data_IF_863922021131
#
_entry.id   IF_863922021131
#
_cell.length_a   1.000
_cell.length_b   1.000
_cell.length_c   1.000
_cell.angle_alpha   90.00
_cell.angle_beta   90.00
_cell.angle_gamma   90.00
#
_symmetry.space_group_name_H-M   'P 1'
#
loop_
_entity.id
_entity.type
_entity.pdbx_description
1 polymer ?
#
# COMPACT_ATOMS: atom_id res chain seq x y z
N UNK A 1 -3.05 -14.76 8.70
CA UNK A 1 -2.93 -14.29 7.37
C UNK A 1 -3.19 -12.76 8.04
N UNK A 2 -2.72 -11.93 7.24
CA UNK A 2 -2.77 -10.67 7.05
C UNK A 2 -4.26 -10.09 6.61
N UNK A 3 -5.28 -9.42 6.67
CA UNK A 3 -6.37 -8.65 6.03
C UNK A 3 -5.77 -7.28 6.05
N UNK A 4 -5.89 -6.90 4.83
CA UNK A 4 -5.76 -5.43 4.16
C UNK A 4 -7.05 -4.93 3.90
N UNK A 5 -7.12 -3.92 3.91
CA UNK A 5 -8.79 -2.89 3.30
C UNK A 5 -8.00 -2.34 1.70
N UNK A 6 -9.20 -2.37 1.02
CA UNK A 6 -9.27 -1.40 -0.28
C UNK A 6 -9.09 0.07 0.05
N UNK A 7 -8.10 0.25 -0.81
CA UNK A 7 -7.91 1.76 -0.80
C UNK A 7 -8.57 2.23 -1.79
N UNK A 8 -9.73 3.34 -1.46
CA UNK A 8 -10.70 3.99 -2.05
C UNK A 8 -10.52 5.59 -1.67
N UNK A 9 -9.99 6.20 -2.52
CA UNK A 9 -9.84 7.63 -2.63
C UNK A 9 -10.80 8.68 -2.11
N UNK A 10 -10.68 9.56 -1.05
CA UNK A 10 -11.35 10.12 -0.43
C UNK A 10 -12.25 9.27 1.23
N UNK A 11 -12.04 7.98 0.95
CA UNK A 11 -12.33 7.23 1.87
C UNK A 11 -11.27 6.78 2.87
N UNK A 12 -10.16 7.22 2.96
CA UNK A 12 -8.27 6.42 3.36
C UNK A 12 -8.04 8.24 4.31
N UNK A 13 -8.25 7.91 5.97
CA UNK A 13 -7.81 8.76 6.51
C UNK A 13 -6.61 9.39 6.45
N UNK A 14 -6.11 10.63 7.13
CA UNK A 14 -4.53 11.01 6.85
C UNK A 14 -3.75 10.38 8.05
N UNK A 15 -2.52 9.81 7.47
CA UNK A 15 -1.58 9.18 8.40
C UNK A 15 -1.64 7.90 8.04
N UNK A 16 -2.92 7.42 7.48
CA UNK A 16 -3.15 6.04 6.63
C UNK A 16 -1.77 6.02 5.95
N UNK A 17 -1.11 4.44 5.86
CA UNK A 17 -0.55 3.84 4.91
C UNK A 17 -0.95 2.94 3.64
N UNK A 18 -0.63 3.16 2.55
CA UNK A 18 -1.14 3.04 0.81
C UNK A 18 -0.21 2.14 0.44
N UNK A 19 0.00 1.14 0.14
CA UNK A 19 0.44 0.06 -0.96
C UNK A 19 0.08 -0.15 -2.32
N UNK A 20 0.26 0.26 -3.07
CA UNK A 20 0.26 0.38 -4.85
C UNK A 20 0.81 -0.54 -5.69
N UNK A 21 -0.41 -1.59 -6.17
CA UNK A 21 0.88 -2.33 -6.70
C UNK A 21 0.29 -2.30 -8.43
N UNK A 22 1.28 -2.48 -8.88
CA UNK A 22 1.07 -2.09 -10.27
C UNK A 22 1.97 -2.99 -11.22
N UNK A 23 2.03 -2.72 -12.62
CA UNK A 23 2.61 -3.93 -13.62
C UNK A 23 4.20 -3.39 -14.25
N UNK A 24 5.13 -3.28 -13.61
CA UNK A 24 6.21 -2.96 -14.52
C UNK A 24 7.21 -4.21 -15.67
N UNK A 25 6.54 -3.83 -16.59
CA UNK A 25 6.84 -5.09 -17.37
C UNK A 25 6.10 -6.32 -17.38
N UNK A 26 6.71 -7.70 -16.90
CA UNK A 26 6.20 -8.37 -16.90
C UNK A 26 6.05 -8.72 -15.30
N UNK A 27 6.39 -8.36 -14.60
CA UNK A 27 6.99 -8.45 -12.92
C UNK A 27 5.94 -7.62 -12.32
N UNK A 28 5.00 -8.03 -11.19
CA UNK A 28 4.28 -6.65 -9.87
C UNK A 28 5.30 -6.27 -9.61
N UNK A 29 5.21 -5.22 -9.44
CA UNK A 29 5.72 -4.33 -8.14
C UNK A 29 4.60 -3.24 -7.13
N UNK A 30 5.65 -3.07 -6.44
CA UNK A 30 4.84 -1.84 -5.50
C UNK A 30 5.67 -1.16 -5.08
N UNK A 31 4.66 -0.08 -4.20
CA UNK A 31 5.29 1.31 -3.98
C UNK A 31 4.28 1.26 -2.30
N UNK A 32 4.97 2.33 -1.73
CA UNK A 32 3.93 2.33 -0.05
C UNK A 32 4.43 4.14 -0.45
N UNK A 33 2.98 4.28 0.06
CA UNK A 33 2.79 6.32 0.71
C UNK A 33 2.02 6.55 1.95
N UNK A 34 2.52 7.36 2.61
CA UNK A 34 1.64 7.90 3.51
C UNK A 34 0.55 9.15 2.82
N UNK A 35 -0.73 8.81 3.10
CA UNK A 35 -1.80 10.01 3.04
C UNK A 35 -1.59 11.02 3.95
N UNK A 36 -1.06 12.37 3.49
CA UNK A 36 -0.84 13.75 3.80
C UNK A 36 -2.47 14.18 3.84
N UNK A 37 -2.36 15.55 4.45
CA UNK A 37 -3.42 16.31 4.63
C UNK A 37 -3.89 17.24 3.30
N UNK A 38 -2.51 17.27 2.19
CA UNK A 38 -2.72 18.25 1.42
C UNK A 38 -2.41 16.97 -0.16
N UNK A 39 -3.43 16.57 -0.09
CA UNK A 39 -3.38 15.45 -1.04
C UNK A 39 -3.69 16.21 -2.59
N UNK A 40 -2.55 17.07 -3.12
CA UNK A 40 -2.33 17.58 -4.55
C UNK A 40 -0.92 17.10 -5.12
N UNK A 41 -0.32 17.00 -4.07
CA UNK A 41 1.38 16.45 -4.49
C UNK A 41 1.96 15.67 -3.34
N UNK A 42 1.38 14.29 -2.90
CA UNK A 42 1.49 13.84 -1.77
C UNK A 42 3.14 13.78 -1.95
N UNK A 43 3.72 13.95 -0.75
CA UNK A 43 5.58 13.55 -0.49
C UNK A 43 5.54 12.25 -0.50
N UNK A 44 6.48 11.69 -1.37
CA UNK A 44 7.32 10.03 -1.89
C UNK A 44 7.79 10.39 -0.31
N UNK A 45 7.45 9.16 0.41
CA UNK A 45 8.56 8.77 1.56
C UNK A 45 9.19 7.38 0.35
N UNK A 46 10.49 6.95 0.46
CA UNK A 46 11.16 6.19 -0.55
C UNK A 46 10.43 5.54 -1.69
N UNK A 47 10.29 6.61 -2.85
CA UNK A 47 9.32 5.96 -4.25
C UNK A 47 10.26 4.39 -4.49
N UNK A 48 10.54 4.24 -4.10
CA UNK A 48 11.23 3.01 -4.41
C UNK A 48 10.55 2.02 -4.96
N UNK A 49 10.55 1.29 -6.29
CA UNK A 49 10.06 0.08 -6.40
C UNK A 49 9.96 -1.45 -5.77
N UNK A 50 9.43 -1.54 -5.26
CA UNK A 50 10.02 -2.52 -4.36
C UNK A 50 8.83 -4.09 -4.78
N UNK A 51 9.36 -5.00 -4.63
CA UNK A 51 9.07 -6.39 -4.52
C UNK A 51 7.18 -6.23 -3.71
N UNK A 52 6.47 -7.03 -3.93
CA UNK A 52 5.16 -7.06 -3.14
C UNK A 52 5.52 -7.36 -1.77
N UNK A 53 6.12 -8.57 -1.64
CA UNK A 53 5.94 -8.81 -0.21
C UNK A 53 7.09 -7.78 0.40
N UNK A 54 7.99 -7.54 0.11
CA UNK A 54 8.78 -6.77 0.67
C UNK A 54 8.48 -5.46 1.09
N UNK A 55 7.05 -5.32 0.07
CA UNK A 55 6.84 -3.60 0.61
C UNK A 55 5.62 -3.43 1.61
N UNK A 56 4.85 -4.94 1.66
CA UNK A 56 3.93 -5.32 2.77
C UNK A 56 4.68 -5.61 4.25
N UNK A 57 5.68 -5.79 4.12
CA UNK A 57 6.53 -6.14 5.35
C UNK A 57 6.80 -4.76 5.90
N UNK A 58 6.98 -4.36 4.70
CA UNK A 58 7.42 -2.65 5.20
C UNK A 58 6.62 -1.75 5.92
N UNK A 59 5.18 -1.67 4.98
CA UNK A 59 4.14 -1.65 5.78
C UNK A 59 3.69 -1.84 6.58
N UNK A 60 4.00 -3.43 7.10
CA UNK A 60 3.50 -3.84 8.60
C UNK A 60 4.81 -3.14 9.52
N UNK A 61 5.60 -3.39 9.32
CA UNK A 61 7.28 -2.81 10.31
C UNK A 61 6.65 -1.30 10.73
N UNK A 62 6.18 -0.43 9.57
CA UNK A 62 5.72 1.05 9.86
C UNK A 62 4.66 0.49 10.96
N UNK A 63 3.51 -0.14 10.86
CA UNK A 63 2.61 -0.05 11.47
C UNK A 63 2.88 -0.52 13.16
N UNK A 64 4.04 -1.03 13.41
CA UNK A 64 4.32 -1.32 14.90
C UNK A 64 4.91 -0.66 15.20
N UNK A 65 5.19 0.49 14.97
CA UNK A 65 5.52 1.65 15.37
C UNK A 65 4.27 2.66 15.74
N UNK A 66 3.31 2.84 15.19
CA UNK A 66 1.76 3.14 15.55
C UNK A 66 0.79 2.29 14.87
N UNK A 67 0.40 1.37 15.99
CA UNK A 67 -0.35 -0.13 15.79
C UNK A 67 -1.93 0.09 15.21
N UNK A 68 -2.30 1.68 15.22
CA UNK A 68 -3.52 1.78 14.92
C UNK A 68 -3.37 2.52 13.63
N UNK A 69 -2.76 2.41 12.89
CA UNK A 69 -2.69 2.51 11.56
C UNK A 69 -3.16 2.18 10.52
N UNK A 70 -3.93 2.18 9.63
CA UNK A 70 -4.74 1.45 8.72
C UNK A 70 -3.83 1.26 7.60
N UNK A 71 -3.53 -0.16 7.00
CA UNK A 71 -2.84 -0.72 5.85
C UNK A 71 -3.94 -0.41 4.94
N UNK A 72 -3.64 0.25 3.90
CA UNK A 72 -5.07 0.33 2.03
C UNK A 72 -4.31 -0.28 1.12
N UNK A 73 -4.56 -1.16 0.10
CA UNK A 73 -4.05 -1.71 -0.83
C UNK A 73 -4.54 -1.00 -2.28
N UNK A 74 -4.15 -0.31 -2.75
CA UNK A 74 -4.32 0.22 -4.38
C UNK A 74 -3.81 -0.86 -5.15
N UNK A 75 -4.87 -1.31 -5.98
CA UNK A 75 -4.36 -2.30 -7.52
C UNK A 75 -4.66 -1.40 -8.48
N UNK A 76 -3.43 -1.48 -9.44
CA UNK A 76 -3.75 -0.66 -10.74
C UNK A 76 -4.60 -1.70 -11.29
N UNK A 77 -5.30 -0.81 -12.47
CA UNK A 77 -6.31 -1.55 -13.24
C UNK A 77 -6.21 -3.19 -13.85
N UNK A 78 -4.61 -3.20 -14.02
CA UNK A 78 -4.50 -4.88 -14.65
C UNK A 78 -3.61 -5.52 -13.84
N UNK A 79 -3.90 -4.97 -12.07
CA UNK A 79 -3.48 -5.99 -11.40
C UNK A 79 -4.43 -7.14 -10.58
N UNK A 80 -4.28 -8.13 -10.51
CA UNK A 80 -5.06 -9.11 -9.73
C UNK A 80 -4.50 -8.94 -8.07
N UNK A 81 -5.38 -9.16 -7.05
CA UNK A 81 -4.72 -9.35 -5.99
C UNK A 81 -3.99 -10.93 -5.48
N UNK A 82 -2.79 -11.24 -5.46
CA UNK A 82 -2.18 -12.63 -5.23
C UNK A 82 -2.40 -12.83 -3.49
N UNK A 83 -3.52 -14.32 -3.60
CA UNK A 83 -4.09 -14.87 -2.23
C UNK A 83 -2.88 -15.03 -1.29
N UNK A 84 -1.36 -15.46 -1.74
CA UNK A 84 0.07 -15.27 -1.19
C UNK A 84 0.52 -14.07 -1.01
N UNK A 85 0.00 -13.29 -1.01
CA UNK A 85 0.42 -11.18 -0.34
C UNK A 85 -0.33 -11.88 1.28
N UNK A 86 -1.73 -12.15 1.38
CA UNK A 86 -2.96 -12.06 2.23
C UNK A 86 -4.41 -11.69 1.65
N UNK A 87 -4.93 -11.27 3.04
CA UNK A 87 -6.38 -11.47 1.93
C UNK A 87 -6.79 -9.56 2.30
N UNK A 88 -7.69 -9.29 1.14
CA UNK A 88 -8.19 -8.18 0.96
C UNK A 88 -9.66 -7.99 1.25
N UNK A 89 -10.07 -6.83 1.95
CA UNK A 89 -11.40 -6.69 1.80
C UNK A 89 -11.95 -5.41 1.63
#
# INVERSE_FOLDING_TARGET
MQTYQTYRRGQTPVGAIVVKFYRAGETVRAFIREIEEIDEDGTAFPSEELEPDVALRLAENKRLDNPSRPIFIELAEDIQWNPSWGSIG
#
